data_IF_721066488448
#
_entry.id   IF_721066488448
#
_cell.length_a   1.000
_cell.length_b   1.000
_cell.length_c   1.000
_cell.angle_alpha   90.00
_cell.angle_beta   90.00
_cell.angle_gamma   90.00
#
_symmetry.space_group_name_H-M   'P 1'
#
loop_
_entity.id
_entity.type
_entity.pdbx_description
1 polymer ?
#
# COMPACT_ATOMS: atom_id res chain seq x y z
N UNK A 1 13.95 -81.97 -53.69
CA UNK A 1 13.90 -82.07 -52.51
C UNK A 1 14.61 -80.95 -51.71
N UNK A 2 13.40 -81.13 -50.58
CA UNK A 2 13.66 -80.48 -49.27
C UNK A 2 14.20 -79.30 -49.23
N UNK A 3 13.67 -78.35 -48.18
CA UNK A 3 13.00 -77.97 -46.99
C UNK A 3 12.57 -76.51 -46.82
N UNK A 4 11.48 -76.33 -46.33
CA UNK A 4 11.22 -75.77 -45.67
C UNK A 4 11.62 -74.55 -45.02
N UNK A 5 10.98 -73.73 -44.61
CA UNK A 5 10.75 -72.24 -43.54
C UNK A 5 10.18 -71.39 -43.75
N UNK A 6 9.01 -71.07 -43.10
CA UNK A 6 8.64 -70.19 -42.80
C UNK A 6 9.45 -68.41 -41.79
N UNK A 7 8.78 -67.39 -42.38
CA UNK A 7 8.71 -66.09 -41.10
C UNK A 7 9.94 -65.21 -41.62
N UNK A 8 9.47 -63.79 -41.25
CA UNK A 8 8.26 -63.42 -40.94
C UNK A 8 8.46 -61.65 -41.28
N UNK A 9 7.40 -61.11 -41.10
CA UNK A 9 6.95 -59.20 -41.13
C UNK A 9 7.80 -58.82 -40.47
N UNK A 10 8.48 -57.57 -40.88
CA UNK A 10 8.79 -56.74 -39.99
C UNK A 10 8.42 -55.24 -40.82
N UNK A 11 6.83 -54.78 -40.49
CA UNK A 11 6.70 -53.16 -40.81
C UNK A 11 7.03 -52.30 -39.73
N UNK A 12 8.40 -51.81 -40.04
CA UNK A 12 8.77 -51.12 -39.07
C UNK A 12 7.81 -49.63 -38.50
N UNK A 13 6.96 -50.13 -37.68
CA UNK A 13 6.22 -48.70 -36.82
C UNK A 13 7.47 -47.92 -36.42
N UNK A 14 8.19 -46.75 -36.97
CA UNK A 14 8.62 -45.80 -35.77
C UNK A 14 7.33 -45.13 -35.44
N UNK A 15 7.04 -45.43 -33.75
CA UNK A 15 6.12 -44.51 -33.57
C UNK A 15 7.05 -43.29 -32.74
N UNK A 16 7.13 -41.80 -33.59
CA UNK A 16 7.71 -40.88 -32.81
C UNK A 16 6.91 -40.31 -31.74
N UNK A 17 6.66 -40.77 -30.68
CA UNK A 17 6.54 -40.38 -29.29
C UNK A 17 6.85 -38.77 -29.98
N UNK A 18 6.11 -37.45 -29.90
CA UNK A 18 6.40 -36.40 -29.82
C UNK A 18 5.88 -36.07 -28.44
N UNK A 19 7.17 -35.97 -27.66
CA UNK A 19 6.73 -35.36 -26.46
C UNK A 19 6.45 -34.21 -25.95
N UNK A 20 5.16 -33.43 -26.81
CA UNK A 20 4.88 -32.05 -26.94
C UNK A 20 4.91 -31.76 -24.40
N UNK A 21 5.95 -30.94 -24.70
CA UNK A 21 5.90 -30.69 -23.08
C UNK A 21 4.30 -30.09 -22.73
N UNK A 22 4.21 -30.31 -21.95
CA UNK A 22 2.45 -29.93 -21.57
C UNK A 22 3.05 -28.77 -20.51
N UNK A 23 2.54 -27.48 -20.98
CA UNK A 23 2.58 -26.59 -20.09
C UNK A 23 1.47 -27.18 -18.69
N UNK A 24 1.79 -27.32 -17.97
CA UNK A 24 0.97 -27.41 -16.92
C UNK A 24 1.02 -26.21 -16.17
N UNK A 25 -0.76 -25.60 -16.59
CA UNK A 25 -1.12 -24.23 -16.41
C UNK A 25 -1.09 -24.46 -14.44
N UNK A 26 0.01 -23.16 -14.62
CA UNK A 26 -0.14 -22.74 -12.93
C UNK A 26 -0.96 -22.50 -12.45
N UNK A 27 -1.69 -23.51 -11.74
CA UNK A 27 -2.71 -23.04 -11.11
C UNK A 27 -2.53 -21.98 -10.68
N UNK A 28 -3.74 -21.22 -10.75
CA UNK A 28 -3.27 -19.94 -10.09
C UNK A 28 -3.78 -20.21 -8.29
N UNK A 29 -2.98 -19.63 -8.25
CA UNK A 29 -2.72 -19.69 -6.07
C UNK A 29 -3.06 -18.22 -5.75
N UNK A 30 -3.56 -18.44 -4.49
CA UNK A 30 -4.27 -17.27 -3.82
C UNK A 30 -3.28 -17.35 -2.27
N UNK A 31 -2.93 -16.30 -1.85
CA UNK A 31 -3.08 -16.33 -0.45
C UNK A 31 -3.49 -15.21 0.35
N UNK A 32 -3.75 -15.18 1.90
CA UNK A 32 -4.68 -14.38 2.29
C UNK A 32 -3.85 -14.15 3.76
N UNK A 33 -3.70 -12.86 3.69
CA UNK A 33 -2.66 -11.85 5.15
C UNK A 33 -3.51 -12.14 6.58
N UNK A 34 -2.74 -13.34 6.98
CA UNK A 34 -3.14 -13.77 8.42
C UNK A 34 -2.77 -12.92 9.73
N UNK A 35 -1.70 -11.73 9.52
CA UNK A 35 -1.36 -10.92 10.02
C UNK A 35 -1.56 -9.29 9.47
N UNK A 36 -0.98 -8.16 10.03
CA UNK A 36 -0.68 -7.19 9.68
C UNK A 36 1.00 -7.23 8.06
N UNK A 37 0.85 -7.58 7.06
CA UNK A 37 1.67 -7.82 6.10
C UNK A 37 2.51 -6.67 5.26
N UNK A 38 3.84 -6.40 5.51
CA UNK A 38 4.14 -5.48 5.04
C UNK A 38 4.09 -6.11 3.02
N UNK A 39 3.86 -4.87 2.24
CA UNK A 39 3.79 -5.49 0.98
C UNK A 39 4.78 -4.17 0.33
N UNK A 40 5.79 -4.94 -0.57
CA UNK A 40 6.95 -4.39 -0.77
C UNK A 40 6.63 -4.68 -2.40
N UNK A 41 7.41 -3.43 -3.19
CA UNK A 41 7.86 -3.35 -4.63
C UNK A 41 8.96 -4.08 -4.83
N UNK A 42 9.59 -4.97 -4.11
CA UNK A 42 10.56 -5.88 -4.19
C UNK A 42 10.70 -6.99 -3.25
N UNK A 43 11.41 -8.24 -4.33
CA UNK A 43 11.45 -9.44 -3.47
C UNK A 43 12.02 -9.48 -2.70
N UNK A 44 13.56 -8.65 -2.40
CA UNK A 44 14.30 -8.69 -1.43
C UNK A 44 13.99 -8.27 -0.41
N UNK A 45 13.10 -8.84 0.73
CA UNK A 45 13.17 -8.93 2.01
C UNK A 45 13.93 -8.56 3.05
N UNK A 46 15.04 -9.61 3.29
CA UNK A 46 16.38 -9.96 3.78
C UNK A 46 16.95 -8.11 3.82
N UNK A 47 16.72 -7.93 2.51
CA UNK A 47 18.16 -6.90 2.00
C UNK A 47 17.56 -5.51 2.38
N UNK A 48 16.24 -4.99 2.77
CA UNK A 48 15.69 -4.33 2.99
C UNK A 48 15.46 -3.88 4.49
N UNK A 49 15.11 -5.42 5.30
CA UNK A 49 15.21 -5.26 6.40
C UNK A 49 16.38 -6.30 7.18
N UNK A 50 17.16 -5.47 7.61
CA UNK A 50 19.04 -6.11 8.14
C UNK A 50 19.64 -5.75 7.20
N UNK A 51 20.02 -6.03 5.96
CA UNK A 51 21.03 -5.06 4.95
C UNK A 51 22.04 -6.60 5.01
N UNK A 52 23.60 -5.44 4.50
CA UNK A 52 24.67 -6.80 4.59
C UNK A 52 25.18 -6.93 5.88
N UNK A 53 24.66 -5.81 7.05
CA UNK A 53 25.33 -6.17 8.67
C UNK A 53 24.29 -6.77 9.71
N UNK A 54 22.97 -6.74 8.98
CA UNK A 54 21.70 -7.77 9.64
C UNK A 54 21.00 -6.80 10.91
N UNK A 55 21.40 -5.05 10.51
CA UNK A 55 20.96 -4.20 11.30
C UNK A 55 21.08 -2.73 10.74
N UNK A 56 20.94 -2.73 9.67
CA UNK A 56 20.52 -1.85 8.85
C UNK A 56 19.24 -1.74 7.75
N UNK A 57 18.18 -0.83 8.10
CA UNK A 57 16.85 -1.12 7.61
C UNK A 57 17.73 -0.28 5.93
N UNK A 58 17.12 -0.51 4.64
CA UNK A 58 16.67 0.35 3.57
C UNK A 58 16.44 1.29 3.53
N UNK A 59 16.79 2.27 3.75
CA UNK A 59 15.92 4.17 3.88
C UNK A 59 16.97 4.88 2.77
N UNK A 60 16.21 5.64 2.69
CA UNK A 60 16.59 6.90 1.83
C UNK A 60 17.10 7.71 3.07
N UNK A 61 17.18 8.99 2.59
CA UNK A 61 17.65 10.51 3.08
C UNK A 61 17.30 11.04 4.39
N UNK A 62 15.48 10.51 4.07
CA UNK A 62 14.74 11.35 4.95
C UNK A 62 14.25 9.88 5.90
N UNK A 63 14.78 8.43 5.87
CA UNK A 63 14.97 7.70 6.45
C UNK A 63 13.55 6.81 6.30
N UNK A 64 12.96 7.04 4.83
CA UNK A 64 11.92 6.27 4.69
C UNK A 64 12.24 5.06 4.02
N UNK A 65 11.68 3.99 4.40
CA UNK A 65 12.03 2.26 3.12
C UNK A 65 10.89 3.06 1.95
N UNK A 66 11.50 3.02 0.85
CA UNK A 66 10.68 3.28 -0.50
C UNK A 66 10.74 2.20 -1.12
N UNK A 67 10.97 0.68 -0.67
CA UNK A 67 10.43 -0.52 -0.62
C UNK A 67 8.78 -0.26 -0.45
N UNK A 68 8.55 0.05 0.76
CA UNK A 68 7.54 -0.14 1.13
C UNK A 68 6.21 0.55 0.78
N UNK A 69 4.98 -0.23 -0.21
CA UNK A 69 3.92 0.36 -0.74
C UNK A 69 3.12 0.66 0.31
N UNK A 70 2.37 -0.19 1.14
CA UNK A 70 1.48 -0.29 2.27
C UNK A 70 1.62 -1.92 3.21
N UNK A 71 0.77 -1.45 3.86
CA UNK A 71 0.90 -2.90 4.86
C UNK A 71 -0.78 -3.08 4.81
N UNK A 72 -1.07 -4.53 4.54
CA UNK A 72 -2.17 -5.31 3.99
C UNK A 72 -2.71 -5.82 5.40
N UNK A 73 -4.12 -5.13 5.87
CA UNK A 73 -4.27 -5.41 6.57
C UNK A 73 -4.75 -7.21 6.94
N UNK A 74 -5.24 -8.05 8.10
CA UNK A 74 -5.68 -8.97 8.40
C UNK A 74 -6.98 -9.83 7.58
N UNK A 75 -6.74 -10.72 6.53
CA UNK A 75 -7.68 -10.92 5.52
C UNK A 75 -7.42 -10.44 4.31
N UNK A 76 -6.59 -9.95 3.73
CA UNK A 76 -6.68 -8.93 2.77
C UNK A 76 -6.33 -10.32 1.70
N UNK A 77 -6.77 -10.51 0.61
CA UNK A 77 -6.51 -11.45 -0.38
C UNK A 77 -5.84 -11.06 -1.41
N UNK A 78 -4.78 -12.16 -1.88
CA UNK A 78 -4.01 -12.14 -2.90
C UNK A 78 -3.96 -12.81 -4.16
N UNK A 79 -3.50 -12.13 -5.57
CA UNK A 79 -3.32 -13.59 -6.79
C UNK A 79 -2.16 -13.60 -6.38
N UNK A 80 -1.63 -15.12 -6.74
CA UNK A 80 -0.36 -15.21 -6.16
C UNK A 80 -0.02 -15.29 -8.04
N UNK A 81 0.93 -14.55 -9.12
CA UNK A 81 1.78 -14.76 -9.87
C UNK A 81 2.99 -15.45 -10.45
N UNK A 82 3.88 -15.58 -8.68
CA UNK A 82 5.07 -15.96 -8.97
C UNK A 82 5.04 -16.66 -7.55
N UNK A 83 5.78 -17.46 -7.27
CA UNK A 83 6.80 -17.90 -6.06
C UNK A 83 8.35 -17.72 -6.09
N UNK A 84 8.79 -17.03 -5.35
CA UNK A 84 10.44 -16.45 -5.54
C UNK A 84 11.40 -17.08 -4.12
N UNK A 85 11.84 -18.03 -4.28
CA UNK A 85 13.15 -18.03 -3.51
C UNK A 85 13.87 -17.23 -2.97
N UNK A 86 14.00 -16.40 -1.91
CA UNK A 86 15.32 -15.05 -1.73
C UNK A 86 16.03 -15.59 -0.60
N UNK A 87 17.22 -15.81 -0.79
CA UNK A 87 18.06 -16.66 0.55
C UNK A 87 17.48 -17.78 1.05
N UNK A 88 16.71 -17.30 2.50
CA UNK A 88 16.26 -17.67 3.85
C UNK A 88 14.50 -17.38 3.06
N UNK A 89 13.86 -16.37 2.81
CA UNK A 89 12.39 -16.29 2.84
C UNK A 89 12.05 -16.51 1.13
N UNK A 90 10.89 -17.08 1.02
CA UNK A 90 9.96 -17.37 0.20
C UNK A 90 9.16 -15.89 0.23
N UNK A 91 8.58 -15.68 -1.05
CA UNK A 91 8.12 -14.49 -1.17
C UNK A 91 7.24 -14.65 -2.27
N UNK A 92 6.21 -14.01 -2.14
CA UNK A 92 4.74 -14.09 -3.54
C UNK A 92 4.85 -12.94 -4.47
N UNK A 93 4.89 -12.98 -5.35
CA UNK A 93 4.67 -11.95 -6.74
C UNK A 93 2.69 -11.77 -6.03
N UNK A 94 2.30 -10.69 -6.12
CA UNK A 94 1.19 -10.34 -5.77
C UNK A 94 0.62 -9.17 -6.30
N UNK A 95 -0.64 -9.66 -7.26
CA UNK A 95 -2.01 -8.23 -6.84
C UNK A 95 -2.95 -8.75 -5.88
N UNK A 96 -3.54 -7.43 -5.85
CA UNK A 96 -4.55 -7.50 -4.56
C UNK A 96 -5.76 -5.79 -4.84
N UNK A 97 -7.22 -6.38 -4.71
CA UNK A 97 -8.01 -5.38 -4.93
C UNK A 97 -7.98 -4.04 -3.80
N UNK A 98 -6.88 -4.30 -2.68
CA UNK A 98 -7.23 -3.31 -1.86
C UNK A 98 -5.47 -2.53 -2.18
N UNK A 99 -5.17 -2.31 -2.94
CA UNK A 99 -4.12 -2.23 -3.66
C UNK A 99 -3.73 -2.05 -5.15
N UNK A 100 -5.03 -1.54 -5.94
CA UNK A 100 -4.48 -1.61 -7.54
C UNK A 100 -4.21 -0.70 -8.08
N UNK A 101 -2.70 -0.14 -7.45
CA UNK A 101 -1.54 0.97 -8.68
C UNK A 101 -0.97 -0.35 -9.15
N UNK A 102 -0.49 0.40 -10.62
CA UNK A 102 0.41 -0.15 -11.07
C UNK A 102 1.80 -0.38 -10.38
N UNK A 103 2.71 -1.37 -10.78
CA UNK A 103 4.41 -1.19 -10.19
C UNK A 103 4.95 -1.90 -11.66
N UNK A 104 6.26 -0.78 -11.51
CA UNK A 104 6.64 -1.47 -12.81
C UNK A 104 7.31 -3.09 -12.55
N UNK A 105 8.15 -3.21 -11.18
CA UNK A 105 8.74 -4.72 -10.41
C UNK A 105 7.76 -5.47 -9.93
N UNK A 106 6.23 -4.83 -9.95
CA UNK A 106 5.27 -6.07 -9.22
C UNK A 106 5.40 -5.82 -7.47
N UNK A 107 4.43 -6.17 -6.88
CA UNK A 107 4.05 -6.26 -5.36
C UNK A 107 4.24 -7.40 -4.98
N UNK A 108 5.07 -7.47 -3.83
CA UNK A 108 5.44 -8.55 -2.96
C UNK A 108 5.15 -8.32 -1.83
N UNK A 109 4.72 -10.00 -1.06
CA UNK A 109 4.63 -10.24 0.03
C UNK A 109 5.40 -11.55 0.63
N UNK A 110 5.88 -11.44 1.59
CA UNK A 110 6.96 -12.67 2.40
C UNK A 110 5.50 -13.89 3.07
N UNK A 111 5.85 -15.13 2.58
CA UNK A 111 5.10 -15.98 2.85
C UNK A 111 4.72 -16.55 4.72
N UNK A 112 5.71 -15.44 5.81
CA UNK A 112 5.11 -16.04 6.72
C UNK A 112 3.81 -14.96 7.29
N UNK A 113 3.86 -14.19 6.57
CA UNK A 113 2.78 -12.95 7.20
C UNK A 113 1.56 -13.58 5.93
N UNK A 114 1.33 -14.89 5.12
CA UNK A 114 0.18 -15.43 4.48
C UNK A 114 -0.42 -16.97 4.51
N UNK A 115 -1.14 -17.04 4.35
CA UNK A 115 -1.57 -18.51 3.96
C UNK A 115 -2.07 -18.70 2.66
N UNK A 116 -1.64 -19.79 2.07
CA UNK A 116 -2.09 -19.93 1.02
C UNK A 116 -3.25 -21.04 0.77
N UNK A 117 -3.75 -20.49 -0.66
CA UNK A 117 -5.47 -21.14 -0.74
C UNK A 117 -5.02 -21.54 -2.11
N UNK A 118 -5.94 -22.59 -2.67
CA UNK A 118 -6.30 -23.26 -4.25
C UNK A 118 -7.18 -22.35 -4.71
N UNK A 119 -8.28 -21.92 -3.89
CA UNK A 119 -9.48 -21.10 -4.40
C UNK A 119 -9.49 -20.04 -4.02
N UNK A 120 -10.12 -19.02 -4.92
CA UNK A 120 -9.88 -17.40 -5.07
C UNK A 120 -10.68 -17.09 -3.58
N UNK A 121 -10.09 -16.72 -2.38
CA UNK A 121 -10.92 -16.09 -0.94
C UNK A 121 -11.85 -15.18 -1.44
N UNK A 122 -12.81 -15.33 -0.03
CA UNK A 122 -13.08 -13.45 -0.52
C UNK A 122 -12.99 -12.55 -0.42
N UNK A 123 -13.54 -11.54 -0.83
CA UNK A 123 -12.71 -10.19 -0.46
C UNK A 123 -12.71 -9.69 1.17
N UNK A 124 -12.04 -9.24 1.86
CA UNK A 124 -11.66 -8.88 2.95
C UNK A 124 -12.91 -7.94 3.68
N UNK A 125 -14.06 -8.28 4.55
CA UNK A 125 -15.13 -7.95 5.33
C UNK A 125 -14.35 -6.14 5.31
N UNK A 126 -15.27 -5.39 4.38
CA UNK A 126 -14.96 -3.74 4.99
C UNK A 126 -15.97 -2.92 5.48
N UNK A 127 -15.99 -3.04 6.81
CA UNK A 127 -17.22 -2.27 7.46
C UNK A 127 -16.63 -0.64 7.92
N UNK A 128 -17.45 0.25 7.18
CA UNK A 128 -17.37 1.53 7.26
C UNK A 128 -18.27 2.11 9.06
N UNK A 129 -16.87 2.32 9.71
CA UNK A 129 -16.97 2.76 11.17
C UNK A 129 -18.30 4.03 10.68
N UNK A 130 -19.09 4.59 11.89
CA UNK A 130 -19.61 5.81 11.81
C UNK A 130 -18.46 7.15 11.90
N UNK A 131 -19.22 7.84 11.46
CA UNK A 131 -18.09 9.47 10.86
C UNK A 131 -17.74 9.43 12.72
N UNK A 132 -17.77 9.80 14.06
CA UNK A 132 -17.76 9.69 14.65
C UNK A 132 -16.70 9.22 15.49
N UNK A 133 -16.69 7.65 15.50
CA UNK A 133 -15.76 6.56 15.63
C UNK A 133 -14.52 6.82 14.39
N UNK A 134 -14.62 7.68 13.23
CA UNK A 134 -13.34 7.74 12.28
C UNK A 134 -12.66 8.94 12.57
N UNK A 135 -13.55 9.75 13.24
CA UNK A 135 -13.09 10.94 13.43
C UNK A 135 -12.03 10.81 15.10
N UNK A 136 -12.77 10.15 15.91
CA UNK A 136 -11.95 10.05 17.31
C UNK A 136 -10.67 8.99 17.05
N UNK A 137 -10.83 8.12 15.74
CA UNK A 137 -9.27 7.07 15.48
C UNK A 137 -8.43 8.40 15.03
N UNK A 138 -8.71 9.31 14.08
CA UNK A 138 -7.81 10.07 13.71
C UNK A 138 -7.53 10.68 14.25
N UNK A 139 -7.88 11.15 15.77
CA UNK A 139 -7.07 12.07 16.77
C UNK A 139 -6.55 11.34 17.24
N UNK A 140 -7.04 9.77 18.12
CA UNK A 140 -5.75 8.91 18.52
C UNK A 140 -4.41 8.88 17.70
N UNK A 141 -4.67 9.06 16.57
CA UNK A 141 -3.06 8.83 16.04
C UNK A 141 -2.30 10.28 15.91
N UNK A 142 -2.23 11.12 16.35
CA UNK A 142 -1.90 12.32 16.86
C UNK A 142 -0.74 12.03 17.57
N UNK A 143 0.33 12.42 16.78
CA UNK A 143 1.64 12.15 17.32
C UNK A 143 2.40 11.19 16.83
N UNK A 144 1.93 10.42 15.78
CA UNK A 144 1.92 8.96 15.60
C UNK A 144 3.22 9.49 14.27
N UNK A 145 4.09 8.48 14.00
CA UNK A 145 5.47 9.22 12.86
C UNK A 145 5.21 9.34 11.67
N UNK A 146 5.30 9.57 10.98
CA UNK A 146 5.31 9.17 9.33
C UNK A 146 5.74 7.82 9.23
N UNK A 147 5.62 7.13 8.30
CA UNK A 147 6.07 6.67 7.87
C UNK A 147 5.67 5.68 6.04
N UNK A 148 6.53 6.10 5.30
CA UNK A 148 6.20 5.86 3.95
C UNK A 148 5.37 4.37 4.07
N UNK A 149 4.56 4.08 3.19
CA UNK A 149 3.75 2.59 3.25
C UNK A 149 2.96 2.56 4.25
N UNK A 150 3.20 3.34 5.67
CA UNK A 150 2.73 2.83 7.01
C UNK A 150 1.32 3.23 6.70
N UNK A 151 0.31 1.98 7.14
CA UNK A 151 -1.03 1.93 7.60
C UNK A 151 -1.49 1.07 8.95
N UNK A 152 -0.67 1.04 9.83
CA UNK A 152 -1.25 0.57 11.21
C UNK A 152 -0.16 1.47 11.81
N UNK A 153 -0.96 2.31 12.85
CA UNK A 153 -0.19 3.38 14.16
C UNK A 153 1.00 2.37 14.82
N UNK A 154 0.17 1.56 15.46
CA UNK A 154 0.96 0.28 16.45
C UNK A 154 1.95 -0.31 15.62
N UNK A 155 2.03 -0.51 14.41
CA UNK A 155 3.21 -1.08 13.58
C UNK A 155 2.87 -2.49 13.70
N UNK A 156 4.24 -3.31 13.27
CA UNK A 156 3.54 -4.99 13.07
C UNK A 156 4.76 -5.74 13.88
N UNK A 157 4.25 -6.08 15.08
CA UNK A 157 5.38 -7.20 15.86
C UNK A 157 5.76 -7.76 15.48
N UNK A 158 5.34 -8.55 14.59
CA UNK A 158 5.87 -9.97 13.81
C UNK A 158 7.07 -9.57 12.85
N UNK A 159 7.65 -8.35 12.56
CA UNK A 159 8.70 -7.93 12.16
C UNK A 159 9.92 -8.02 12.57
N UNK A 160 9.74 -7.99 13.98
CA UNK A 160 11.49 -8.62 14.79
C UNK A 160 11.22 -9.68 15.28
N UNK A 161 10.40 -10.49 14.74
CA UNK A 161 10.59 -12.10 14.98
C UNK A 161 10.90 -12.80 13.75
N UNK A 162 10.00 -12.30 12.55
CA UNK A 162 10.69 -12.95 10.93
C UNK A 162 11.76 -12.15 10.40
N UNK A 163 12.53 -10.70 10.79
CA UNK A 163 13.69 -10.18 10.45
C UNK A 163 13.90 -9.62 11.69
N UNK A 164 14.52 -11.12 12.37
CA UNK A 164 15.24 -10.18 13.93
C UNK A 164 15.91 -9.36 13.29
N UNK A 165 16.61 -7.91 14.19
CA UNK A 165 17.98 -7.25 13.55
C UNK A 165 19.20 -8.32 14.26
N UNK A 166 20.19 -7.96 13.89
CA UNK A 166 21.55 -8.45 14.17
C UNK A 166 22.06 -7.68 15.44
N UNK A 167 21.23 -8.04 17.13
CA UNK A 167 21.53 -7.12 18.23
C UNK A 167 20.73 -6.01 18.50
N UNK A 168 20.99 -4.82 19.35
CA UNK A 168 20.32 -4.25 19.88
C UNK A 168 20.10 -2.90 19.31
N UNK A 169 19.16 -2.22 18.54
CA UNK A 169 18.32 -1.30 18.52
C UNK A 169 18.34 -0.71 19.28
N UNK A 170 18.42 0.66 18.14
CA UNK A 170 18.14 2.30 18.73
C UNK A 170 16.63 2.36 19.14
N UNK A 171 15.58 3.16 20.01
CA UNK A 171 14.71 3.07 20.08
C UNK A 171 13.47 3.61 18.58
N UNK A 172 14.32 4.58 18.10
CA UNK A 172 13.99 5.33 16.89
C UNK A 172 14.34 3.58 15.68
N UNK A 173 15.08 3.37 15.19
CA UNK A 173 15.35 2.36 14.75
C UNK A 173 14.36 1.19 14.69
N UNK A 174 14.37 0.47 16.01
CA UNK A 174 13.15 -0.10 16.29
C UNK A 174 11.84 -0.54 15.82
N UNK A 175 11.37 0.96 16.01
CA UNK A 175 9.96 1.28 15.77
C UNK A 175 9.82 1.50 14.33
N UNK A 176 11.14 2.06 13.16
CA UNK A 176 10.85 1.97 11.73
C UNK A 176 11.14 0.31 11.79
N UNK A 177 11.98 -0.25 12.17
CA UNK A 177 11.94 -1.92 12.20
C UNK A 177 10.16 -2.48 11.86
N UNK A 178 9.55 -2.44 12.92
CA UNK A 178 8.36 -2.73 13.21
C UNK A 178 7.44 -2.08 12.47
N UNK A 179 7.89 -0.89 11.11
CA UNK A 179 6.98 -0.15 10.64
C UNK A 179 5.91 0.84 10.99
N UNK A 180 6.41 1.46 12.15
CA UNK A 180 5.48 1.47 13.18
C UNK A 180 4.69 3.53 12.97
N UNK A 181 3.96 3.54 12.53
CA UNK A 181 3.58 4.78 12.00
C UNK A 181 2.26 4.73 10.47
N UNK A 182 1.99 5.85 10.52
CA UNK A 182 1.35 6.24 9.04
C UNK A 182 1.65 7.10 8.18
N UNK A 183 1.63 6.88 6.50
CA UNK A 183 1.18 8.15 5.94
C UNK A 183 0.23 8.81 5.56
N UNK A 184 -0.16 9.78 4.86
CA UNK A 184 -0.57 11.19 4.30
C UNK A 184 -2.31 10.08 4.39
N UNK A 185 -2.17 8.64 3.72
CA UNK A 185 -3.57 8.43 2.94
C UNK A 185 -3.72 7.13 4.04
N UNK A 186 -2.51 6.64 3.99
CA UNK A 186 -2.60 5.26 5.48
C UNK A 186 -3.32 5.86 7.00
N UNK A 187 -3.35 7.11 7.29
CA UNK A 187 -3.71 7.41 8.30
C UNK A 187 -5.49 7.26 7.84
N UNK A 188 -5.79 7.78 6.51
CA UNK A 188 -7.54 7.43 6.41
C UNK A 188 -8.01 6.13 6.17
N UNK A 189 -7.07 5.62 5.59
CA UNK A 189 -6.83 3.93 5.22
C UNK A 189 -6.89 3.25 6.77
N UNK A 190 -6.55 3.52 8.21
CA UNK A 190 -5.93 2.99 8.75
C UNK A 190 -7.91 2.93 9.64
N UNK A 191 -8.17 4.64 10.14
CA UNK A 191 -8.83 5.12 10.53
C UNK A 191 -10.44 4.37 10.05
N UNK A 192 -10.22 3.96 8.84
CA UNK A 192 -11.79 3.23 8.15
C UNK A 192 -11.51 2.14 7.90
N UNK A 193 -10.80 1.77 8.52
CA UNK A 193 -10.43 -0.03 8.30
C UNK A 193 -10.71 -0.85 6.98
N UNK A 194 -9.55 -0.11 6.27
CA UNK A 194 -9.32 0.08 4.86
C UNK A 194 -10.01 0.04 4.00
N UNK A 195 -11.49 0.47 4.49
CA UNK A 195 -12.19 1.10 3.74
C UNK A 195 -12.25 2.36 2.30
N UNK A 196 -11.34 3.16 2.88
CA UNK A 196 -10.98 4.40 1.46
C UNK A 196 -9.92 3.35 1.06
N UNK A 197 -9.78 4.17 -0.52
CA UNK A 197 -8.67 3.85 -1.31
C UNK A 197 -7.11 4.25 -0.51
N UNK A 198 -6.08 3.29 -0.71
CA UNK A 198 -4.89 3.37 0.23
C UNK A 198 -4.27 4.62 -0.26
N UNK A 199 -3.97 4.88 -2.04
CA UNK A 199 -2.72 5.78 -2.47
C UNK A 199 -3.74 7.13 -2.93
N UNK A 200 -2.75 8.53 -2.58
CA UNK A 200 -3.03 9.49 -3.20
C UNK A 200 -3.53 9.43 -4.16
N UNK A 201 -3.14 9.23 -5.32
CA UNK A 201 -3.79 8.84 -7.02
C UNK A 201 -5.12 8.39 -7.31
N UNK A 202 -5.54 7.17 -6.25
CA UNK A 202 -7.12 6.98 -6.43
C UNK A 202 -7.98 7.61 -5.71
N UNK A 203 -7.33 8.73 -4.36
CA UNK A 203 -8.17 9.57 -3.39
C UNK A 203 -8.66 10.64 -4.18
N UNK A 204 -7.93 11.11 -5.22
CA UNK A 204 -7.64 12.33 -6.18
C UNK A 204 -9.51 12.14 -7.30
N UNK A 205 -10.11 10.60 -7.46
CA UNK A 205 -11.01 10.33 -7.84
C UNK A 205 -12.16 9.95 -6.70
N UNK A 206 -11.86 9.91 -6.04
CA UNK A 206 -13.18 9.09 -4.69
C UNK A 206 -13.66 9.84 -4.29
N UNK A 207 -14.90 9.32 -4.11
CA UNK A 207 -16.16 10.39 -3.83
C UNK A 207 -16.96 11.40 -4.55
N UNK A 208 -17.25 12.09 -4.41
CA UNK A 208 -17.91 13.46 -5.34
C UNK A 208 -17.20 14.64 -5.08
N UNK A 209 -16.53 15.51 -5.84
CA UNK A 209 -16.17 17.13 -6.11
C UNK A 209 -16.60 17.96 -5.72
N UNK A 210 -16.20 18.31 -4.53
CA UNK A 210 -16.87 20.04 -3.70
C UNK A 210 -16.38 21.23 -4.75
N UNK A 211 -17.26 22.02 -5.68
CA UNK A 211 -16.85 22.88 -6.20
C UNK A 211 -15.82 23.28 -5.38
N UNK A 212 -14.43 23.79 -6.01
CA UNK A 212 -13.75 25.29 -5.21
C UNK A 212 -12.99 25.90 -5.61
N UNK A 213 -12.85 25.54 -7.38
CA UNK A 213 -12.14 26.56 -8.45
C UNK A 213 -12.30 28.15 -8.11
N UNK A 214 -11.32 28.65 -8.43
CA UNK A 214 -10.96 30.19 -8.24
C UNK A 214 -11.56 30.85 -7.11
N UNK A 215 -11.84 30.09 -6.03
CA UNK A 215 -11.97 30.26 -4.51
C UNK A 215 -11.01 30.60 -4.02
N UNK A 216 -11.06 31.96 -3.27
CA UNK A 216 -9.92 31.92 -2.18
C UNK A 216 -10.16 30.82 -0.22
N UNK A 217 -9.43 31.05 0.63
CA UNK A 217 -9.29 30.37 1.72
C UNK A 217 -10.61 30.52 2.39
N UNK A 218 -11.12 31.08 2.60
CA UNK A 218 -12.54 31.45 3.43
C UNK A 218 -13.72 30.95 2.88
N UNK A 219 -14.10 31.18 1.76
CA UNK A 219 -14.72 30.85 0.90
C UNK A 219 -14.80 28.66 0.62
N UNK A 220 -13.64 28.93 0.38
CA UNK A 220 -13.72 27.02 0.24
C UNK A 220 -13.46 26.63 1.95
N UNK A 221 -13.00 27.28 2.87
CA UNK A 221 -13.06 26.94 4.18
C UNK A 221 -15.17 26.88 4.47
N UNK A 222 -15.69 27.84 4.03
CA UNK A 222 -17.25 27.91 4.29
C UNK A 222 -17.86 26.60 3.57
N UNK A 223 -17.35 25.70 2.79
CA UNK A 223 -17.75 24.75 1.66
C UNK A 223 -17.48 23.34 2.11
N UNK A 224 -16.69 23.49 3.03
CA UNK A 224 -15.92 22.28 3.68
C UNK A 224 -16.96 21.45 4.96
N UNK A 225 -16.89 20.36 4.65
CA UNK A 225 -17.74 19.40 5.87
C UNK A 225 -17.01 18.44 6.28
N UNK A 226 -16.91 18.55 7.43
CA UNK A 226 -16.15 16.79 8.45
C UNK A 226 -15.93 15.67 7.58
N UNK A 227 -14.51 15.12 7.27
CA UNK A 227 -14.54 13.92 6.55
C UNK A 227 -14.27 13.95 5.21
N UNK A 228 -14.44 15.71 4.61
CA UNK A 228 -13.75 16.07 3.02
C UNK A 228 -12.02 16.08 2.97
N UNK A 229 -11.92 15.68 1.80
CA UNK A 229 -10.09 15.31 1.81
C UNK A 229 -10.05 16.42 0.86
N UNK A 230 -8.59 17.28 1.61
CA UNK A 230 -8.15 18.17 0.08
C UNK A 230 -6.94 17.39 -0.12
N UNK A 231 -7.25 17.03 -1.48
CA UNK A 231 -5.75 16.29 -1.96
C UNK A 231 -5.69 16.55 -3.22
N UNK A 232 -4.54 15.72 -3.38
CA UNK A 232 -3.34 16.43 -4.54
C UNK A 232 -2.58 15.25 -4.88
N UNK A 233 -2.00 15.11 -5.69
CA UNK A 233 -0.51 13.79 -6.11
C UNK A 233 0.50 14.12 -5.28
N UNK A 234 0.60 12.94 -3.97
CA UNK A 234 1.36 12.86 -3.26
C UNK A 234 1.11 13.05 -1.56
N UNK A 235 -0.40 13.85 -1.42
CA UNK A 235 -0.63 14.23 -0.34
C UNK A 235 -1.97 14.68 0.04
N UNK A 236 -2.72 14.05 1.14
CA UNK A 236 -4.11 13.88 1.86
C UNK A 236 -4.10 14.54 2.81
N UNK A 237 -5.04 16.29 3.48
CA UNK A 237 -5.55 16.46 4.87
C UNK A 237 -7.14 16.00 4.56
N UNK A 238 -7.42 15.91 5.94
CA UNK A 238 -8.45 15.37 6.14
C UNK A 238 -9.19 16.45 7.22
N UNK A 239 -10.33 16.86 6.56
CA UNK A 239 -10.65 17.66 6.66
C UNK A 239 -11.41 17.58 8.40
N UNK A 240 -11.39 18.30 9.85
CA UNK A 240 -11.93 17.28 10.84
C UNK A 240 -13.66 17.74 11.41
N UNK A 241 -12.94 19.23 11.33
CA UNK A 241 -14.43 20.04 11.55
C UNK A 241 -14.30 21.37 11.09
N UNK A 242 -15.20 22.57 11.18
CA UNK A 242 -14.96 23.99 10.26
C UNK A 242 -13.49 24.67 10.94
N UNK A 243 -13.12 24.13 11.70
CA UNK A 243 -11.74 24.83 11.93
C UNK A 243 -10.49 24.07 12.48
N UNK A 244 -11.12 22.82 12.28
CA UNK A 244 -9.36 21.59 12.16
C UNK A 244 -9.49 21.19 11.18
N UNK A 245 -8.41 20.45 10.56
CA UNK A 245 -7.60 19.42 10.08
C UNK A 245 -6.48 18.83 10.29
N UNK A 246 -6.54 17.18 9.89
CA UNK A 246 -5.59 16.38 10.62
C UNK A 246 -5.24 15.77 9.17
N UNK A 247 -3.96 15.73 9.15
CA UNK A 247 -2.97 14.90 8.33
C UNK A 247 -1.11 14.29 8.92
N UNK A 248 -1.21 13.30 8.03
CA UNK A 248 0.08 13.00 8.69
C UNK A 248 1.33 13.29 7.12
N UNK A 249 1.83 14.09 7.46
CA UNK A 249 2.93 14.46 7.08
C UNK A 249 4.47 14.56 6.92
N UNK A 250 5.28 14.46 5.70
CA UNK A 250 7.11 14.06 6.06
C UNK A 250 7.41 15.65 6.43
N UNK A 251 7.95 15.49 7.57
CA UNK A 251 8.67 16.78 7.92
C UNK A 251 9.93 16.82 6.87
N UNK A 252 10.89 18.65 6.77
CA UNK A 252 11.67 18.83 6.47
C UNK A 252 12.97 18.16 6.69
N UNK A 253 13.07 17.63 8.13
CA UNK A 253 13.89 17.03 8.69
C UNK A 253 13.35 16.13 9.34
N UNK A 254 14.28 14.57 8.98
CA UNK A 254 13.90 13.34 9.47
C UNK A 254 13.42 13.67 11.07
N UNK A 255 12.34 13.48 11.24
CA UNK A 255 11.91 13.44 13.32
C UNK A 255 11.41 14.70 14.11
N UNK A 256 11.58 15.97 12.80
CA UNK A 256 11.00 16.77 13.19
C UNK A 256 9.45 17.72 12.48
N UNK A 257 8.71 17.50 13.32
CA UNK A 257 7.93 18.16 12.45
C UNK A 257 6.92 17.26 11.81
N UNK A 258 7.16 15.84 11.90
CA UNK A 258 7.06 14.65 10.90
C UNK A 258 5.69 14.13 11.86
N UNK A 259 4.90 13.19 10.74
CA UNK A 259 3.70 12.45 11.54
C UNK A 259 2.66 13.31 11.53
N UNK A 260 1.80 12.91 12.50
CA UNK A 260 0.34 13.07 12.46
C UNK A 260 0.10 14.43 13.25
N UNK A 261 -0.37 15.27 12.83
CA UNK A 261 -0.70 16.40 13.32
C UNK A 261 -1.71 17.05 13.16
N UNK A 262 -2.68 17.96 13.97
CA UNK A 262 -3.87 18.40 14.25
C UNK A 262 -3.54 19.69 13.96
N UNK A 263 -4.02 20.69 12.86
CA UNK A 263 -3.61 21.63 12.57
C UNK A 263 -4.99 22.80 12.51
N UNK A 264 -4.78 24.17 12.63
CA UNK A 264 -6.18 24.95 12.17
C UNK A 264 -6.24 25.16 10.31
N UNK A 265 -7.89 24.98 10.17
CA UNK A 265 -7.96 24.57 8.51
C UNK A 265 -7.53 25.84 8.07
N UNK A 266 -7.84 26.84 8.70
CA UNK A 266 -7.36 28.57 7.86
C UNK A 266 -5.99 28.18 7.74
N UNK A 267 -5.16 28.05 8.30
CA UNK A 267 -3.80 28.54 8.35
C UNK A 267 -3.17 27.17 7.44
N UNK A 268 -3.88 25.76 7.20
CA UNK A 268 -3.59 24.69 5.71
C UNK A 268 -4.11 25.81 5.15
N UNK A 269 -5.34 25.97 4.90
CA UNK A 269 -5.63 26.31 3.35
C UNK A 269 -4.77 27.33 2.95
N UNK A 270 -4.64 28.49 3.44
CA UNK A 270 -3.35 29.54 3.30
C UNK A 270 -2.06 28.77 2.89
N UNK A 271 -1.48 27.79 3.59
CA UNK A 271 -0.73 27.12 3.32
C UNK A 271 -0.03 26.28 1.43
N UNK A 272 -1.82 25.76 1.54
CA UNK A 272 -1.96 25.38 0.40
C UNK A 272 -1.96 26.01 -1.05
N UNK A 273 -3.08 27.10 -0.62
CA UNK A 273 -3.03 28.19 -1.57
C UNK A 273 -1.79 28.66 -1.90
N UNK A 274 -0.64 29.18 -1.45
CA UNK A 274 0.09 29.64 -1.66
C UNK A 274 1.43 28.90 -2.67
N UNK A 275 0.61 27.60 -2.78
CA UNK A 275 2.00 26.50 -3.64
C UNK A 275 0.67 26.10 -4.36
N UNK A 276 -0.47 25.79 -4.70
CA UNK A 276 -1.56 25.32 -5.72
C UNK A 276 -2.81 25.90 -5.96
N UNK A 277 -3.42 25.73 -6.69
CA UNK A 277 -4.22 26.21 -7.06
C UNK A 277 -5.47 25.26 -6.95
N UNK A 278 -7.09 25.62 -6.63
CA UNK A 278 -8.01 25.16 -6.62
C UNK A 278 -8.67 24.87 -7.60
N UNK A 279 -8.97 23.74 -7.56
CA UNK A 279 -9.96 23.13 -8.80
C UNK A 279 -10.69 22.09 -8.78
N UNK A 280 -11.91 22.07 -9.33
CA UNK A 280 -13.13 21.03 -9.36
C UNK A 280 -12.74 19.91 -10.03
N UNK A 281 -12.22 19.20 -10.55
CA UNK A 281 -11.35 18.14 -10.80
C UNK A 281 -9.69 18.08 -11.13
N UNK A 282 -9.31 17.20 -10.78
CA UNK A 282 -7.68 16.92 -11.01
C UNK A 282 -7.47 16.94 -12.38
N UNK A 283 -6.55 17.94 -12.58
CA UNK A 283 -6.16 17.69 -14.37
C UNK A 283 -5.36 16.09 -14.75
N UNK A 284 -5.85 15.43 -15.57
CA UNK A 284 -5.13 14.49 -16.32
C UNK A 284 -3.76 14.82 -17.05
N UNK A 285 -4.01 15.49 -18.09
CA UNK A 285 -2.33 15.76 -18.00
C UNK A 285 -1.40 16.65 -17.21
N UNK A 286 -0.43 16.09 -17.20
CA UNK A 286 0.77 17.17 -16.61
C UNK A 286 1.29 17.90 -17.65
N UNK A 287 0.54 18.97 -18.00
CA UNK A 287 0.83 20.24 -18.61
C UNK A 287 1.30 21.35 -17.92
N UNK A 288 1.98 22.44 -18.13
CA UNK A 288 2.93 23.26 -17.57
C UNK A 288 2.42 23.90 -16.49
N UNK A 289 0.73 23.96 -16.45
CA UNK A 289 -0.36 24.57 -15.44
C UNK A 289 0.14 24.28 -13.73
N UNK A 290 -0.18 25.35 -13.24
CA UNK A 290 0.41 25.43 -12.07
C UNK A 290 -0.14 24.15 -11.32
N UNK A 291 0.53 23.95 -9.83
CA UNK A 291 0.28 22.46 -8.88
C UNK A 291 -1.27 23.14 -8.56
N UNK A 292 -1.75 21.77 -8.54
CA UNK A 292 -3.18 21.96 -8.27
C UNK A 292 -3.76 21.39 -6.96
N UNK A 293 -5.15 21.12 -6.31
CA UNK A 293 -5.42 20.69 -5.60
C UNK A 293 -7.02 20.50 -5.65
N UNK A 294 -7.94 19.39 -5.22
CA UNK A 294 -9.28 19.39 -5.49
C UNK A 294 -9.54 19.05 -4.11
N UNK A 295 -10.84 18.70 -3.84
CA UNK A 295 -11.65 18.39 -2.62
C UNK A 295 -12.36 17.37 -2.85
N UNK A 296 -13.03 16.75 -2.14
CA UNK A 296 -13.67 15.13 -2.13
C UNK A 296 -14.53 14.94 -1.39
N UNK A 297 -15.73 14.35 -0.98
CA UNK A 297 -16.70 14.29 -0.65
C UNK A 297 -16.89 13.12 -0.55
N UNK A 298 -16.81 12.29 0.24
CA UNK A 298 -16.73 10.61 0.46
C UNK A 298 -17.84 9.95 1.64
N UNK A 299 -17.74 10.63 2.73
CA UNK A 299 -18.17 10.23 3.67
C UNK A 299 -20.04 10.53 3.49
N UNK A 300 -21.09 9.40 3.87
CA UNK A 300 -22.56 9.35 3.76
C UNK A 300 -23.14 9.58 2.45
N UNK A 301 -22.38 9.22 1.45
CA UNK A 301 -22.35 9.49 -0.34
C UNK A 301 -22.48 8.17 -0.70
#
# INVERSE_FOLDING_TARGET
MSGWLRGAAAAFFVLLAAVLPARAGEATRYAVAVLPAPVLNTADFPGVFGGRDGRTLRTDRQGQIRQLEFIALPGTAFTVHETLLRGTSVVHRVTTDDYPSPSATGYFVEDRFVRLAEVAPPPRPRMLPPRDGIVARLLAARGSRYVWGGNVRAGVPAMTELFPPAGKLSAETARRWRLQGVDCSGLLYEATNGVTPRNTSALLAFGTGVPIAGLGADAIRQRLEPLDLIVWKGHVIIVLDRERTIESRLGPVPGERDGVAVRPLREVLAEVLRGRMPADRYPESGGTGGKSFVVRRWYGR
#
